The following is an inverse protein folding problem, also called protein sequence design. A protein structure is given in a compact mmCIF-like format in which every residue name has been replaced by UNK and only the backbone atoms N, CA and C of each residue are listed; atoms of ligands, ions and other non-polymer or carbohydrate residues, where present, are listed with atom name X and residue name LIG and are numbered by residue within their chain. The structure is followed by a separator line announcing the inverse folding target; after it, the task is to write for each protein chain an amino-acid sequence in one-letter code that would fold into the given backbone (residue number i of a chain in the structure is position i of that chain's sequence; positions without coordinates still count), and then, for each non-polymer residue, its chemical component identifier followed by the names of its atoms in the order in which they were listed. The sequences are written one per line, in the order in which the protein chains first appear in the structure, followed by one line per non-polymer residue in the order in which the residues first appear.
data_IF_430998718857
#
_entry.id   IF_430998718857
#
_cell.length_a   1.000
_cell.length_b   1.000
_cell.length_c   1.000
_cell.angle_alpha   90.00
_cell.angle_beta   90.00
_cell.angle_gamma   90.00
#
_symmetry.space_group_name_H-M   'P 1'
#
loop_
_entity.id
_entity.type
_entity.pdbx_description
1 polymer ?
#
# COMPACT_ATOMS: atom_id res chain seq x y z
N UNK A 1 -10.21 20.69 19.95
CA UNK A 1 -10.40 19.14 20.10
C UNK A 1 -8.97 18.37 20.48
N UNK A 2 -9.74 18.04 21.84
CA UNK A 2 -9.16 17.00 22.54
C UNK A 2 -8.17 15.97 22.40
N UNK A 3 -6.77 16.04 22.50
CA UNK A 3 -5.94 14.93 21.70
C UNK A 3 -6.47 14.09 21.58
N UNK A 4 -7.05 13.15 23.44
CA UNK A 4 -7.61 12.05 23.95
C UNK A 4 -8.96 11.52 22.72
N UNK A 5 -9.09 12.57 22.43
CA UNK A 5 -10.67 12.55 21.06
C UNK A 5 -10.54 11.97 20.19
N UNK A 6 -9.51 12.33 19.51
CA UNK A 6 -8.86 12.46 18.14
C UNK A 6 -8.25 11.12 17.77
N UNK A 7 -7.41 10.39 18.92
CA UNK A 7 -6.77 9.25 19.07
C UNK A 7 -7.84 7.78 19.14
N UNK A 8 -8.94 8.13 19.78
CA UNK A 8 -10.08 7.19 19.52
C UNK A 8 -10.93 7.03 18.02
N UNK A 9 -11.20 8.81 17.09
CA UNK A 9 -11.31 7.77 16.23
C UNK A 9 -10.98 6.82 15.27
N UNK A 10 -11.68 6.06 15.03
CA UNK A 10 -11.05 4.81 14.15
C UNK A 10 -10.24 4.94 12.53
N UNK A 11 -10.45 6.21 12.01
CA UNK A 11 -10.14 6.70 10.86
C UNK A 11 -8.63 7.05 11.08
N UNK A 12 -8.31 7.93 12.16
CA UNK A 12 -7.07 8.23 12.62
C UNK A 12 -6.08 7.32 13.04
N UNK A 13 -6.71 6.37 13.97
CA UNK A 13 -6.14 4.97 14.26
C UNK A 13 -5.67 4.14 12.95
N UNK A 14 -6.55 3.97 12.08
CA UNK A 14 -6.11 3.14 10.99
C UNK A 14 -4.72 3.55 10.26
N UNK A 15 -5.15 4.88 9.64
CA UNK A 15 -3.89 5.85 9.28
C UNK A 15 -2.66 5.28 10.25
N UNK A 16 -2.82 5.90 11.55
CA UNK A 16 -1.30 5.88 12.21
C UNK A 16 -0.78 4.31 12.16
N UNK A 17 -1.55 3.08 12.30
CA UNK A 17 -1.17 1.69 11.79
C UNK A 17 -0.49 1.63 10.57
N UNK A 18 -1.51 1.95 9.71
CA UNK A 18 -0.78 1.82 8.34
C UNK A 18 0.81 2.88 8.10
N UNK A 19 0.41 3.97 8.51
CA UNK A 19 1.96 4.66 8.87
C UNK A 19 2.84 3.31 9.26
N UNK A 20 2.79 3.24 10.48
CA UNK A 20 4.09 2.69 11.13
C UNK A 20 3.86 1.17 10.36
N UNK A 21 3.67 0.81 10.18
CA UNK A 21 3.33 -0.56 9.45
C UNK A 21 4.04 -0.33 7.82
N UNK A 22 3.97 0.54 6.71
CA UNK A 22 4.83 0.92 5.44
C UNK A 22 5.97 1.36 5.58
N UNK A 23 6.21 2.05 6.91
CA UNK A 23 7.66 1.92 6.87
C UNK A 23 8.68 1.07 7.42
N UNK A 24 7.83 0.35 8.63
CA UNK A 24 8.39 -0.81 8.76
C UNK A 24 8.81 -2.25 7.74
N UNK A 25 7.10 -2.43 6.59
CA UNK A 25 7.25 -3.38 5.85
C UNK A 25 8.67 -2.96 4.73
N UNK A 26 8.57 -1.50 3.98
CA UNK A 26 9.63 -1.17 3.33
C UNK A 26 10.68 -1.38 3.77
N UNK A 27 10.90 -1.50 4.94
CA UNK A 27 12.65 -1.59 5.88
C UNK A 27 12.70 -2.94 5.31
N UNK A 28 12.17 -4.05 5.70
CA UNK A 28 12.16 -4.78 6.18
C UNK A 28 12.35 -5.59 4.50
N UNK A 29 11.56 -5.37 4.04
CA UNK A 29 11.58 -5.97 2.47
C UNK A 29 12.97 -5.26 1.47
N UNK A 30 13.66 -4.46 2.02
CA UNK A 30 14.95 -4.02 1.58
C UNK A 30 15.83 -4.62 2.10
N UNK A 31 15.70 -5.02 3.18
CA UNK A 31 16.92 -6.11 3.76
C UNK A 31 16.98 -6.93 3.52
N UNK A 32 15.88 -7.61 3.35
CA UNK A 32 15.51 -9.18 2.61
C UNK A 32 15.96 -9.43 0.98
N UNK A 33 16.04 -8.19 0.05
CA UNK A 33 16.58 -7.85 -1.14
C UNK A 33 18.01 -7.47 -1.06
N UNK A 34 18.31 -6.35 -0.42
CA UNK A 34 20.03 -5.90 -0.69
C UNK A 34 20.96 -6.95 0.24
N UNK A 35 20.29 -6.98 1.34
CA UNK A 35 21.28 -7.68 2.29
C UNK A 35 21.76 -9.38 2.28
N UNK A 36 20.24 -10.08 2.38
CA UNK A 36 20.72 -11.69 1.73
C UNK A 36 20.16 -12.19 -0.09
N UNK A 37 19.89 -10.72 -0.85
CA UNK A 37 20.10 -11.09 -1.90
C UNK A 37 18.59 -12.34 -2.66
N UNK A 38 17.83 -12.07 -1.74
CA UNK A 38 16.75 -12.54 -1.77
C UNK A 38 15.33 -11.72 -2.53
N UNK A 39 15.34 -12.63 -3.88
CA UNK A 39 14.74 -11.55 -5.19
C UNK A 39 13.74 -12.61 -5.55
N UNK A 40 12.63 -13.02 -4.56
CA UNK A 40 11.69 -13.57 -5.22
C UNK A 40 10.60 -12.88 -4.98
N UNK A 41 10.12 -11.86 -5.87
CA UNK A 41 8.97 -11.07 -5.35
C UNK A 41 7.40 -11.49 -5.58
N UNK A 42 7.29 -12.38 -5.87
CA UNK A 42 6.14 -13.18 -6.10
C UNK A 42 6.32 -13.90 -4.66
N UNK A 43 6.90 -14.75 -4.38
CA UNK A 43 6.99 -15.35 -2.88
C UNK A 43 6.55 -15.14 -1.94
N UNK A 44 7.23 -14.05 -1.64
CA UNK A 44 7.02 -12.93 -0.52
C UNK A 44 5.62 -12.30 -0.70
N UNK A 45 5.13 -11.91 -2.05
CA UNK A 45 3.62 -11.77 -1.61
C UNK A 45 2.84 -13.11 -1.43
N UNK A 46 3.05 -13.93 -2.04
CA UNK A 46 2.19 -15.36 -1.96
C UNK A 46 2.11 -15.33 -0.19
N UNK A 47 3.51 -15.87 0.09
CA UNK A 47 3.34 -16.10 1.97
C UNK A 47 2.54 -15.03 2.76
N UNK A 48 2.09 -13.44 2.26
CA UNK A 48 1.57 -11.96 2.95
C UNK A 48 -0.07 -13.21 2.60
N UNK A 49 0.19 -13.01 1.51
CA UNK A 49 -1.60 -13.54 1.56
C UNK A 49 -2.05 -14.45 2.30
N UNK A 50 -1.27 -15.76 2.42
CA UNK A 50 -1.80 -16.98 2.48
C UNK A 50 -1.33 -16.75 4.00
N UNK A 51 -0.48 -16.07 4.97
CA UNK A 51 -0.02 -15.89 6.19
C UNK A 51 -1.74 -14.79 6.45
N UNK A 52 -1.91 -13.88 5.86
CA UNK A 52 -3.61 -13.19 5.96
C UNK A 52 -4.65 -14.36 6.04
N UNK A 53 -4.72 -15.01 5.15
CA UNK A 53 -5.89 -16.24 5.08
C UNK A 53 -5.83 -16.99 6.47
N UNK A 54 -4.67 -17.08 6.77
CA UNK A 54 -4.69 -18.59 7.87
C UNK A 54 -4.72 -17.81 9.46
N UNK A 55 -4.38 -16.52 9.71
CA UNK A 55 -4.67 -15.99 10.71
C UNK A 55 -6.20 -15.76 10.60
N UNK A 56 -6.94 -15.34 9.34
CA UNK A 56 -8.43 -14.84 9.45
C UNK A 56 -9.02 -16.09 9.67
N UNK A 57 -8.49 -17.58 9.23
CA UNK A 57 -9.19 -18.87 9.68
C UNK A 57 -9.06 -19.35 10.88
N UNK A 58 -7.94 -19.35 11.73
CA UNK A 58 -6.81 -19.16 12.48
C UNK A 58 -8.40 -18.87 13.60
N UNK A 59 -8.62 -17.22 13.66
CA UNK A 59 -9.16 -16.30 14.26
C UNK A 59 -10.51 -17.06 14.21
N UNK A 60 -11.32 -16.87 12.86
CA UNK A 60 -12.40 -18.04 12.86
C UNK A 60 -12.89 -19.28 13.77
N UNK A 61 -11.56 -20.02 14.07
CA UNK A 61 -11.69 -21.68 14.43
C UNK A 61 -11.93 -21.42 15.94
N UNK A 62 -10.71 -20.12 16.41
CA UNK A 62 -11.27 -19.86 18.03
C UNK A 62 -12.36 -19.00 18.16
N UNK A 63 -13.36 -19.11 17.26
CA UNK A 63 -14.15 -17.39 17.71
C UNK A 63 -14.18 -16.60 17.91
N UNK A 64 -13.22 -15.59 17.06
CA UNK A 64 -13.09 -14.71 17.50
C UNK A 64 -13.46 -13.68 17.09
N UNK A 65 -13.91 -14.16 15.44
CA UNK A 65 -14.08 -13.71 14.14
C UNK A 65 -15.70 -14.99 13.75
N UNK A 66 -16.89 -13.71 13.60
CA UNK A 66 -17.80 -14.23 12.78
C UNK A 66 -17.63 -14.02 11.35
N UNK A 67 -17.39 -14.94 10.23
CA UNK A 67 -17.00 -14.30 9.26
C UNK A 67 -17.15 -15.43 8.95
N UNK A 68 -18.80 -15.46 7.53
CA UNK A 68 -19.18 -16.62 6.85
C UNK A 68 -17.93 -17.05 5.93
N UNK A 69 -18.34 -18.34 5.96
CA UNK A 69 -17.12 -19.22 4.49
C UNK A 69 -16.79 -18.53 3.28
N UNK A 70 -15.89 -18.91 2.58
CA UNK A 70 -15.61 -18.32 1.67
C UNK A 70 -16.67 -19.04 0.70
N UNK A 71 -17.67 -17.55 -0.34
CA UNK A 71 -18.14 -18.17 -1.62
C UNK A 71 -17.85 -17.80 -2.71
N UNK A 72 -18.35 -18.77 -3.48
CA UNK A 72 -17.36 -18.32 -5.19
C UNK A 72 -18.10 -16.85 -5.71
N UNK A 73 -19.66 -16.50 -5.38
CA UNK A 73 -20.14 -15.28 -5.70
C UNK A 73 -20.07 -14.28 -4.75
N UNK A 74 -18.87 -14.44 -3.54
CA UNK A 74 -18.72 -12.86 -3.55
C UNK A 74 -17.20 -13.23 -3.85
N UNK A 75 -16.41 -14.33 -3.98
CA UNK A 75 -15.21 -14.19 -4.46
C UNK A 75 -15.36 -13.55 -5.86
N UNK A 76 -16.55 -13.73 -6.74
CA UNK A 76 -16.23 -12.88 -7.75
C UNK A 76 -16.60 -11.74 -8.23
N UNK A 77 -17.42 -11.06 -6.81
CA UNK A 77 -17.80 -9.55 -6.96
C UNK A 77 -16.63 -8.74 -6.63
N UNK A 78 -15.23 -9.52 -5.82
CA UNK A 78 -14.28 -8.47 -5.30
C UNK A 78 -12.76 -8.91 -6.29
N UNK A 79 -13.48 -9.97 -7.76
CA UNK A 79 -12.78 -10.38 -8.15
C UNK A 79 -11.71 -9.14 -9.29
N UNK A 80 -12.39 -8.17 -9.95
CA UNK A 80 -11.89 -7.29 -10.90
C UNK A 80 -10.75 -6.20 -9.80
N UNK A 81 -11.51 -6.16 -8.42
CA UNK A 81 -10.65 -5.05 -7.63
C UNK A 81 -9.35 -5.89 -7.25
N UNK A 82 -9.28 -7.24 -6.98
CA UNK A 82 -8.44 -7.91 -6.61
C UNK A 82 -6.88 -8.52 -7.61
N UNK A 83 -7.38 -7.88 -9.07
CA UNK A 83 -6.97 -8.43 -10.18
C UNK A 83 -5.97 -7.01 -10.22
N UNK A 84 -6.87 -5.89 -10.11
CA UNK A 84 -6.07 -4.53 -10.01
C UNK A 84 -5.12 -4.74 -8.91
N UNK A 85 -5.36 -4.94 -7.93
CA UNK A 85 -4.52 -4.64 -6.94
C UNK A 85 -2.91 -5.65 -6.87
N UNK A 86 -3.35 -7.00 -7.37
CA UNK A 86 -2.74 -8.07 -7.57
C UNK A 86 -1.41 -7.47 -8.18
N UNK A 87 -1.60 -7.13 -9.70
CA UNK A 87 -1.02 -6.82 -10.87
C UNK A 87 -0.28 -5.38 -10.26
N UNK A 88 -0.94 -4.59 -9.60
CA UNK A 88 -0.32 -3.10 -8.97
C UNK A 88 1.19 -3.78 -8.22
N UNK A 89 0.12 -4.42 -7.20
CA UNK A 89 1.57 -4.78 -5.86
C UNK A 89 2.65 -5.31 -7.14
N UNK A 90 2.19 -6.48 -7.76
CA UNK A 90 3.57 -7.47 -8.41
C UNK A 90 4.87 -6.42 -9.08
N UNK A 91 3.90 -5.51 -10.26
CA UNK A 91 4.32 -4.45 -10.98
C UNK A 91 5.23 -3.56 -9.88
N UNK A 92 4.62 -3.26 -8.71
CA UNK A 92 5.56 -2.46 -7.62
C UNK A 92 7.11 -3.29 -7.20
N UNK A 93 6.70 -4.40 -6.67
CA UNK A 93 7.78 -4.68 -5.89
C UNK A 93 8.98 -5.58 -7.18
N UNK A 94 8.10 -5.59 -8.52
CA UNK A 94 9.63 -6.25 -9.53
C UNK A 94 10.29 -4.74 -10.16
N UNK A 95 9.54 -4.08 -9.69
CA UNK A 95 10.04 -2.47 -10.97
C UNK A 95 11.34 -1.83 -9.07
N UNK A 96 10.73 -2.50 -8.05
CA UNK A 96 11.81 -2.03 -7.14
C UNK A 96 13.15 -3.69 -6.52
N UNK A 97 12.89 -4.41 -7.34
CA UNK A 97 14.15 -5.57 -7.20
C UNK A 97 14.78 -5.34 -8.49
N UNK A 98 14.93 -4.68 -9.57
CA UNK A 98 15.90 -4.28 -9.95
C UNK A 98 16.28 -3.21 -9.77
N UNK A 99 17.82 -2.73 -9.97
CA UNK A 99 18.38 -1.54 -10.11
C UNK A 99 18.16 -0.80 -11.18
N UNK A 100 16.97 -1.35 -12.28
CA UNK A 100 16.74 -0.30 -13.67
C UNK A 100 15.78 0.29 -13.58
N UNK A 101 14.98 1.19 -12.47
CA UNK A 101 14.19 1.70 -12.65
C UNK A 101 13.99 2.80 -11.90
N UNK A 102 14.76 3.99 -11.60
CA UNK A 102 14.80 5.18 -10.42
C UNK A 102 13.45 5.79 -10.63
N UNK A 103 13.03 6.31 -11.70
CA UNK A 103 11.79 7.01 -11.96
C UNK A 103 10.29 6.46 -11.45
N UNK A 104 10.74 5.22 -11.28
CA UNK A 104 9.08 4.31 -10.99
C UNK A 104 8.25 4.66 -9.93
N UNK A 105 9.28 4.90 -8.53
CA UNK A 105 9.00 5.15 -7.68
C UNK A 105 8.30 6.55 -7.28
N UNK A 106 8.86 7.54 -8.42
CA UNK A 106 8.40 8.68 -8.03
C UNK A 106 7.45 8.95 -8.59
N UNK A 107 7.10 8.00 -9.94
CA UNK A 107 5.57 8.20 -10.95
C UNK A 107 4.59 7.44 -9.70
N UNK A 108 4.66 6.82 -9.26
CA UNK A 108 3.94 6.28 -7.74
C UNK A 108 3.20 7.21 -6.90
N UNK A 109 3.94 8.40 -6.72
CA UNK A 109 3.60 9.36 -5.88
C UNK A 109 2.43 10.77 -6.51
N UNK A 110 1.53 10.03 -7.91
CA UNK A 110 0.72 10.43 -8.35
C UNK A 110 -0.83 10.17 -8.18
N UNK A 111 -0.67 9.02 -7.09
CA UNK A 111 -1.95 8.23 -6.75
C UNK A 111 -3.17 8.85 -6.08
N UNK A 112 -2.63 9.81 -5.43
CA UNK A 112 -4.38 11.14 -4.89
C UNK A 112 -4.69 11.54 -6.16
N UNK A 113 -4.42 12.01 -7.32
CA UNK A 113 -4.81 12.59 -8.40
C UNK A 113 -5.21 10.99 -9.52
N UNK A 114 -4.99 9.99 -9.41
CA UNK A 114 -5.83 8.95 -9.94
C UNK A 114 -6.85 8.24 -9.37
N UNK A 115 -6.80 8.83 -7.90
CA UNK A 115 -7.89 8.72 -7.21
C UNK A 115 -9.04 9.34 -7.09
N UNK A 116 -8.95 11.07 -7.40
CA UNK A 116 -9.78 11.85 -7.55
C UNK A 116 -10.45 11.48 -9.33
N UNK A 117 -9.65 11.09 -9.99
CA UNK A 117 -9.87 10.81 -11.34
C UNK A 117 -10.77 10.12 -11.39
N UNK A 118 -10.31 8.41 -10.68
CA UNK A 118 -11.46 7.71 -10.79
C UNK A 118 -12.54 7.23 -9.62
N UNK A 119 -12.40 8.21 -9.20
CA UNK A 119 -13.52 8.40 -8.07
C UNK A 119 -14.43 9.52 -8.29
N UNK A 120 -14.32 10.58 -9.40
CA UNK A 120 -15.29 11.41 -10.23
C UNK A 120 -15.67 10.36 -11.19
N UNK A 121 -14.89 9.65 -11.79
CA UNK A 121 -15.85 8.86 -13.37
C UNK A 121 -16.48 7.49 -12.58
N UNK A 122 -15.91 6.53 -11.53
CA UNK A 122 -16.61 5.47 -11.26
C UNK A 122 -17.57 5.71 -10.11
N UNK A 123 -17.34 6.22 -8.91
CA UNK A 123 -17.92 6.46 -8.04
C UNK A 123 -19.30 7.94 -7.73
N UNK A 124 -19.02 8.55 -9.34
CA UNK A 124 -19.90 9.62 -9.38
C UNK A 124 -19.19 10.83 -8.16
N UNK A 125 -18.11 10.57 -7.38
CA UNK A 125 -18.16 11.98 -6.66
C UNK A 125 -17.37 13.34 -6.85
N UNK A 126 -18.61 14.22 -6.72
CA UNK A 126 -18.19 15.40 -6.57
C UNK A 126 -16.95 15.85 -6.62
N UNK A 127 -16.77 16.85 -7.94
CA UNK A 127 -15.27 17.56 -7.52
C UNK A 127 -14.66 18.02 -6.75
N UNK A 128 -13.29 17.53 -5.67
CA UNK A 128 -13.09 18.44 -4.64
C UNK A 128 -13.21 19.50 -4.93
N UNK A 129 -12.61 20.25 -3.69
CA UNK A 129 -12.79 21.80 -3.74
C UNK A 129 -11.30 22.30 -4.33
N UNK A 130 -10.93 23.68 -5.02
CA UNK A 130 -9.42 23.86 -6.10
C UNK A 130 -8.79 24.23 -5.10
N UNK A 131 -9.03 24.50 -4.09
CA UNK A 131 -7.95 24.33 -2.85
C UNK A 131 -7.66 23.24 -2.68
N UNK A 132 -8.65 21.97 -2.72
CA UNK A 132 -7.69 20.35 -2.54
C UNK A 132 -7.15 20.03 -2.82
N UNK A 133 -7.08 19.85 -4.60
CA UNK A 133 -7.00 19.85 -5.71
C UNK A 133 -5.24 20.47 -6.11
N UNK A 134 -5.22 21.98 -4.97
CA UNK A 134 -3.70 22.27 -5.42
C UNK A 134 -3.46 22.35 -4.52
N UNK A 135 -3.55 21.81 -3.57
CA UNK A 135 -2.88 21.35 -2.25
C UNK A 135 -2.26 19.73 -2.80
N UNK A 136 -2.98 18.97 -3.08
CA UNK A 136 -2.64 17.68 -3.71
C UNK A 136 -1.86 17.43 -5.08
N UNK A 137 -1.87 18.47 -5.74
CA UNK A 137 -1.03 18.67 -7.01
C UNK A 137 0.68 18.73 -6.14
N UNK A 138 0.21 19.70 -5.38
CA UNK A 138 2.00 20.33 -4.75
C UNK A 138 2.44 19.02 -3.82
N UNK A 139 1.73 18.83 -3.65
CA UNK A 139 2.04 17.29 -2.48
C UNK A 139 2.56 15.94 -3.34
N UNK A 140 1.74 16.08 -4.79
CA UNK A 140 2.83 14.79 -5.42
C UNK A 140 3.61 15.24 -6.37
N UNK A 141 3.58 16.47 -6.93
CA UNK A 141 5.11 17.26 -7.24
C UNK A 141 6.39 17.16 -6.30
N UNK A 142 6.12 17.26 -4.85
CA UNK A 142 6.91 17.40 -3.81
C UNK A 142 7.16 15.92 -3.73
N UNK A 143 6.46 15.06 -3.32
CA UNK A 143 6.98 13.26 -3.01
C UNK A 143 7.38 12.99 -4.75
N UNK A 144 7.00 13.28 -5.74
CA UNK A 144 7.92 13.09 -7.01
C UNK A 144 9.10 13.50 -6.68
N UNK A 145 9.69 14.42 -6.40
CA UNK A 145 10.92 15.08 -6.15
C UNK A 145 11.61 13.97 -4.96
N UNK A 146 10.80 14.28 -3.98
CA UNK A 146 11.66 13.38 -3.46
C UNK A 146 11.98 12.02 -3.19
N UNK A 147 11.67 11.54 -4.00
CA UNK A 147 11.83 10.25 -4.68
C UNK A 147 12.60 10.07 -6.13
N UNK A 148 13.01 11.26 -6.40
CA UNK A 148 13.86 11.62 -7.85
C UNK A 148 15.61 11.28 -7.10
N UNK A 149 15.80 10.39 -7.35
CA UNK A 149 17.31 10.63 -7.03
C UNK A 149 18.23 10.33 -8.22
N UNK A 150 17.87 10.03 -9.59
CA UNK A 150 18.62 9.88 -10.37
C UNK A 150 17.82 9.80 -11.72
N UNK A 151 18.18 10.60 -13.10
CA UNK A 151 17.71 11.18 -13.62
C UNK A 151 17.76 10.34 -15.04
N UNK A 152 17.55 9.11 -14.59
CA UNK A 152 17.74 7.62 -15.52
C UNK A 152 15.86 7.93 -15.96
N UNK A 153 15.91 8.36 -17.35
CA UNK A 153 13.76 8.26 -17.44
C UNK A 153 14.02 7.17 -18.68
N UNK A 154 13.31 5.77 -18.15
CA UNK A 154 13.18 4.81 -18.89
C UNK A 154 12.16 4.91 -19.20
N UNK A 155 12.07 4.64 -20.91
CA UNK A 155 10.75 4.39 -21.16
C UNK A 155 9.49 3.37 -20.29
N UNK A 156 10.06 2.22 -20.15
CA UNK A 156 9.44 0.57 -19.76
C UNK A 156 8.94 1.41 -17.99
N UNK A 157 9.85 1.98 -17.19
CA UNK A 157 9.82 2.67 -16.15
C UNK A 157 8.82 3.54 -15.88
N UNK A 158 8.55 4.16 -16.97
CA UNK A 158 7.05 5.18 -16.76
C UNK A 158 6.04 4.27 -17.33
N UNK A 159 6.20 3.25 -18.27
CA UNK A 159 5.16 2.53 -18.59
C UNK A 159 4.77 1.53 -17.43
N UNK A 160 5.11 0.80 -16.86
CA UNK A 160 5.12 0.22 -15.91
C UNK A 160 4.80 1.10 -14.51
N UNK A 161 4.82 2.21 -14.43
CA UNK A 161 4.75 3.16 -13.12
C UNK A 161 3.52 3.14 -13.28
N UNK A 162 2.86 3.91 -14.77
CA UNK A 162 1.53 4.43 -15.12
C UNK A 162 0.30 3.54 -15.04
N UNK A 163 0.92 2.24 -15.43
CA UNK A 163 -0.14 1.11 -15.17
C UNK A 163 -0.45 0.73 -13.90
N UNK A 164 0.93 0.12 -12.85
CA UNK A 164 0.75 -0.15 -11.55
C UNK A 164 -0.35 0.98 -10.77
N UNK A 165 0.25 2.60 -11.65
CA UNK A 165 -0.08 3.77 -10.50
C UNK A 165 -1.94 3.75 -10.74
N UNK A 166 -2.35 3.42 -11.90
CA UNK A 166 -3.94 3.51 -12.68
C UNK A 166 -4.47 1.87 -11.96
N UNK A 167 -4.31 0.88 -11.95
CA UNK A 167 -4.39 -0.41 -11.73
C UNK A 167 -4.70 -0.42 -9.88
N UNK A 168 -3.82 0.14 -9.30
CA UNK A 168 -3.89 0.10 -7.84
C UNK A 168 -4.93 1.86 -7.09
N UNK A 169 -4.76 2.87 -8.28
CA UNK A 169 -6.13 3.99 -8.19
C UNK A 169 -7.52 2.87 -8.36
N UNK A 170 -7.81 2.29 -9.48
CA UNK A 170 -9.05 1.67 -9.84
C UNK A 170 -9.09 0.52 -8.41
N UNK A 171 -8.60 -0.02 -8.23
CA UNK A 171 -8.08 -0.83 -6.84
C UNK A 171 -9.10 -0.55 -5.92
N UNK A 172 -7.85 0.49 -5.05
CA UNK A 172 -8.81 0.75 -4.00
C UNK A 172 -10.05 1.86 -4.59
N UNK A 173 -10.31 2.12 -5.00
CA UNK A 173 -11.62 3.27 -5.37
C UNK A 173 -12.81 2.01 -5.36
N UNK A 174 -12.39 0.84 -6.23
CA UNK A 174 -13.54 -0.34 -6.25
C UNK A 174 -13.84 -1.14 -4.71
N UNK A 175 -12.49 -1.19 -3.75
CA UNK A 175 -12.60 -2.34 -2.82
C UNK A 175 -13.90 -0.58 -1.71
N UNK A 176 -13.05 0.60 -1.85
CA UNK A 176 -14.30 1.64 -1.47
C UNK A 176 -15.47 1.37 -1.33
N UNK A 177 -15.80 1.46 -2.64
CA UNK A 177 -17.37 1.15 -2.85
C UNK A 177 -18.30 -0.13 -2.83
N UNK A 178 -17.10 -1.17 -2.55
CA UNK A 178 -17.58 -2.56 -2.11
C UNK A 178 -18.14 -2.28 -0.48
N UNK A 179 -16.81 -1.50 -0.24
CA UNK A 179 -17.03 -1.67 1.78
C UNK A 179 -18.26 -0.72 2.01
N UNK A 180 -18.78 0.04 0.76
CA UNK A 180 -19.81 1.25 0.74
C UNK A 180 -21.74 -0.26 1.66
N UNK A 181 -21.25 -1.05 0.24
CA UNK A 181 -22.11 -2.30 -0.04
C UNK A 181 -22.11 -3.42 1.11
N UNK A 182 -20.89 -4.00 1.38
CA UNK A 182 -20.77 -5.36 2.23
C UNK A 182 -20.28 -4.94 3.35
N UNK A 183 -20.52 -3.89 4.21
CA UNK A 183 -20.23 -3.35 5.55
C UNK A 183 -19.08 -3.95 6.18
N UNK A 184 -18.41 -4.98 5.88
CA UNK A 184 -17.52 -5.89 6.51
C UNK A 184 -16.17 -5.62 6.02
N UNK A 185 -14.94 -5.42 6.82
CA UNK A 185 -13.49 -5.18 6.39
C UNK A 185 -12.66 -6.31 6.34
N UNK A 186 -13.18 -7.36 7.64
CA UNK A 186 -12.54 -8.67 6.92
C UNK A 186 -13.07 -9.49 6.25
N UNK A 187 -14.49 -8.79 5.40
CA UNK A 187 -15.15 -9.67 4.42
C UNK A 187 -13.85 -9.55 3.43
N UNK A 188 -13.64 -8.08 3.29
CA UNK A 188 -12.77 -7.66 2.11
C UNK A 188 -11.62 -7.96 1.81
N UNK A 189 -10.92 -7.95 2.97
CA UNK A 189 -9.63 -9.09 3.09
C UNK A 189 -9.49 -9.89 3.07
N UNK A 190 -10.49 -10.50 3.18
CA UNK A 190 -10.68 -11.97 3.33
C UNK A 190 -10.76 -12.60 1.65
N UNK A 191 -11.86 -12.38 0.81
CA UNK A 191 -12.06 -12.28 -0.39
C UNK A 191 -10.77 -11.88 -1.06
N UNK A 192 -9.93 -10.39 -1.22
CA UNK A 192 -9.08 -10.19 -1.80
C UNK A 192 -7.79 -10.83 -1.16
N UNK A 193 -7.26 -11.27 -0.40
CA UNK A 193 -6.21 -12.44 0.07
C UNK A 193 -6.12 -13.74 -0.70
N UNK A 194 -7.43 -13.93 -0.56
CA UNK A 194 -7.98 -15.08 -1.22
C UNK A 194 -7.50 -15.50 -3.37
N UNK A 195 -8.32 -14.20 -3.55
CA UNK A 195 -8.14 -14.01 -4.69
C UNK A 195 -6.84 -13.31 -4.80
N UNK A 196 -6.32 -12.41 -4.60
CA UNK A 196 -4.80 -12.61 -5.37
C UNK A 196 -3.97 -13.48 -4.82
N UNK A 197 -3.94 -14.67 -4.10
CA UNK A 197 -3.19 -15.52 -3.58
C UNK A 197 -3.16 -16.44 -4.70
N UNK A 198 -4.42 -16.30 -5.15
CA UNK A 198 -4.70 -17.52 -6.72
C UNK A 198 -4.20 -16.91 -7.86
N UNK A 199 -3.84 -15.64 -8.16
CA UNK A 199 -3.19 -14.96 -9.00
C UNK A 199 -1.51 -15.28 -8.84
N UNK A 200 -1.30 -14.95 -7.78
CA UNK A 200 0.11 -15.19 -7.82
C UNK A 200 0.71 -16.29 -7.75
N UNK A 201 -0.10 -17.61 -7.53
CA UNK A 201 -0.20 -18.97 -7.96
C UNK A 201 -0.29 -19.16 -9.38
N UNK A 202 -1.01 -18.65 -10.21
CA UNK A 202 -0.49 -18.40 -11.36
C UNK A 202 0.41 -18.21 -11.90
N UNK A 203 0.94 -17.17 -10.98
CA UNK A 203 2.16 -16.09 -12.20
C UNK A 203 3.65 -16.82 -11.49
N UNK A 204 3.22 -17.81 -10.10
CA UNK A 204 4.50 -18.25 -9.81
C UNK A 204 4.68 -19.59 -10.92
N UNK A 205 3.59 -20.05 -11.43
CA UNK A 205 3.73 -21.48 -12.41
C UNK A 205 4.12 -21.37 -13.37
N UNK A 206 3.92 -19.67 -14.32
CA UNK A 206 5.47 -19.02 -15.51
C UNK A 206 6.66 -18.87 -15.09
N UNK A 207 6.59 -18.13 -13.93
CA UNK A 207 7.75 -18.17 -13.30
C UNK A 207 9.09 -18.84 -12.53
N UNK A 208 8.38 -19.66 -12.11
CA UNK A 208 8.80 -21.07 -11.05
C UNK A 208 9.93 -20.22 -10.33
N UNK A 209 9.66 -19.40 -9.52
CA UNK A 209 9.99 -18.20 -8.28
C UNK A 209 10.06 -19.32 -7.05
N UNK A 210 9.13 -19.42 -6.82
CA UNK A 210 8.90 -20.52 -5.27
C UNK A 210 9.88 -21.88 -5.56
N UNK A 211 10.42 -22.58 -6.56
CA UNK A 211 11.36 -23.62 -7.11
C UNK A 211 12.97 -23.51 -6.26
N UNK A 212 12.95 -21.65 -6.99
CA UNK A 212 14.28 -21.04 -6.96
C UNK A 212 14.63 -20.26 -5.49
N UNK A 213 13.07 -20.20 -5.25
CA UNK A 213 13.66 -19.57 -3.35
C UNK A 213 13.80 -20.58 -2.40
N UNK A 214 13.18 -21.98 -2.63
CA UNK A 214 13.30 -23.39 -2.17
C UNK A 214 15.07 -23.52 -2.36
N UNK A 215 15.46 -23.51 -3.30
CA UNK A 215 16.77 -23.70 -3.42
C UNK A 215 17.44 -22.95 -3.08
N UNK A 216 17.44 -21.55 -3.22
CA UNK A 216 18.22 -20.41 -1.86
C UNK A 216 18.02 -21.29 -0.63
N UNK A 217 16.46 -21.01 0.19
CA UNK A 217 16.55 -21.43 1.17
C UNK A 217 17.27 -22.99 1.91
N UNK A 218 17.48 -23.73 1.13
CA UNK A 218 18.22 -24.89 1.50
C UNK A 218 20.10 -24.68 1.17
N UNK A 219 20.41 -23.59 0.36
CA UNK A 219 21.94 -22.99 0.21
C UNK A 219 22.30 -22.51 1.12
N UNK A 220 21.71 -21.26 1.36
CA UNK A 220 21.80 -20.41 2.33
C UNK A 220 21.07 -19.40 3.37
N UNK A 221 20.15 -20.14 4.23
CA UNK A 221 19.58 -20.30 5.11
C UNK A 221 20.07 -20.26 6.61
N UNK A 222 20.22 -18.86 7.17
CA UNK A 222 20.99 -18.24 7.95
C UNK A 222 19.86 -18.16 9.26
N UNK A 223 19.91 -18.04 10.15
CA UNK A 223 18.61 -17.96 11.52
C UNK A 223 17.85 -16.27 11.55
N UNK A 224 19.52 -15.55 11.17
CA UNK A 224 18.97 -13.92 10.80
C UNK A 224 18.25 -13.42 9.69
N UNK A 225 18.60 -14.37 8.69
CA UNK A 225 17.39 -14.69 7.27
C UNK A 225 16.14 -14.97 7.45
N UNK A 226 16.06 -16.16 8.08
CA UNK A 226 14.62 -16.80 8.47
C UNK A 226 14.00 -15.99 10.03
N UNK A 227 14.55 -15.27 10.39
CA UNK A 227 13.76 -14.14 11.07
C UNK A 227 13.28 -12.54 10.92
N UNK A 228 13.93 -12.60 9.65
CA UNK A 228 13.94 -10.72 8.89
C UNK A 228 13.11 -11.22 7.92
N UNK A 229 12.85 -12.66 7.38
CA UNK A 229 11.85 -13.60 6.11
C UNK A 229 10.62 -13.23 7.16
N UNK A 230 10.22 -14.33 8.14
CA UNK A 230 9.03 -14.10 9.02
C UNK A 230 8.54 -13.11 9.86
N UNK A 231 9.51 -11.79 9.63
CA UNK A 231 9.13 -10.44 10.49
C UNK A 231 8.18 -9.31 8.81
N UNK A 232 8.95 -9.95 7.69
CA UNK A 232 8.60 -9.27 6.82
C UNK A 232 7.20 -10.20 6.24
N UNK A 233 6.94 -10.97 6.50
CA UNK A 233 5.73 -11.63 6.00
C UNK A 233 4.49 -11.47 6.68
N UNK A 234 4.72 -11.49 7.96
CA UNK A 234 3.77 -10.94 9.38
C UNK A 234 3.44 -9.21 9.00
N UNK A 235 4.79 -8.64 9.22
CA UNK A 235 4.55 -6.91 8.88
C UNK A 235 4.23 -6.82 7.35
N UNK A 236 4.11 -7.47 6.64
CA UNK A 236 3.45 -7.40 4.93
C UNK A 236 1.97 -7.79 4.99
N UNK A 237 1.51 -9.30 5.80
CA UNK A 237 0.28 -9.17 6.03
C UNK A 237 -0.86 -8.44 6.71
N UNK A 238 0.34 -7.74 7.77
CA UNK A 238 -0.46 -6.77 8.72
C UNK A 238 -0.95 -5.10 7.71
N UNK A 239 0.27 -4.94 7.07
CA UNK A 239 0.26 -3.57 6.46
C UNK A 239 -0.90 -3.98 5.18
N UNK A 240 -1.12 -4.98 4.53
CA UNK A 240 -2.30 -5.67 3.59
C UNK A 240 -3.25 -5.36 4.31
N UNK A 241 -4.06 -5.61 5.54
CA UNK A 241 -5.17 -5.70 6.24
C UNK A 241 -5.02 -4.03 6.76
N UNK A 242 -4.00 -3.11 7.25
CA UNK A 242 -4.12 -2.20 7.17
C UNK A 242 -4.27 -1.19 6.23
N UNK A 243 -4.00 -1.13 4.93
CA UNK A 243 -4.33 -0.73 4.17
C UNK A 243 -6.00 -0.78 3.33
N UNK A 244 -6.99 -1.74 4.07
CA UNK A 244 -8.00 -2.16 3.51
C UNK A 244 -9.00 -1.44 4.81
N UNK A 245 -8.20 -1.64 6.01
CA UNK A 245 -9.04 -0.62 7.94
C UNK A 245 -9.13 0.65 6.66
N UNK A 246 -7.71 1.16 6.66
CA UNK A 246 -7.85 2.91 6.22
C UNK A 246 -8.71 3.07 4.92
N UNK A 247 -8.63 2.49 4.21
CA UNK A 247 -9.83 2.38 3.06
C UNK A 247 -10.99 2.69 3.97
N UNK A 248 -11.46 1.59 4.47
CA UNK A 248 -12.75 1.59 5.05
C UNK A 248 -13.20 2.60 5.74
N UNK A 249 -12.22 2.84 6.72
CA UNK A 249 -13.03 3.76 8.26
C UNK A 249 -12.48 5.62 7.59
N UNK A 250 -11.51 5.68 6.20
CA UNK A 250 -10.60 6.87 6.22
C UNK A 250 -11.72 7.53 4.72
N UNK A 251 -11.63 5.94 4.33
CA UNK A 251 -11.51 6.15 2.58
C UNK A 251 -10.18 6.48 1.26
N UNK A 252 -10.51 5.57 0.57
CA UNK A 252 -9.72 5.52 -0.41
C UNK A 252 -8.01 6.98 -0.69
N UNK A 253 -8.71 7.53 -0.75
CA UNK A 253 -8.54 9.23 -1.36
C UNK A 253 -7.61 9.35 0.03
N UNK A 254 -7.60 9.30 1.55
CA UNK A 254 -7.06 9.62 2.48
C UNK A 254 -5.89 8.50 2.50
N UNK A 255 -5.94 7.32 2.13
CA UNK A 255 -5.36 5.79 2.19
C UNK A 255 -4.27 6.46 1.48
N UNK A 256 -4.35 7.42 0.08
CA UNK A 256 -3.69 7.35 -0.79
C UNK A 256 -2.93 8.55 -0.63
N UNK A 257 -3.32 9.70 0.44
CA UNK A 257 -2.38 11.09 0.88
C UNK A 257 -1.48 10.34 2.20
N UNK A 258 -1.62 9.37 2.93
CA UNK A 258 -0.74 8.80 3.90
C UNK A 258 -0.11 7.75 2.67
N UNK A 259 -0.14 7.21 1.96
CA UNK A 259 0.94 6.27 1.51
C UNK A 259 1.69 7.09 0.56
N UNK A 260 1.61 8.20 0.16
CA UNK A 260 2.22 9.02 -0.29
C UNK A 260 3.29 9.78 0.26
N UNK A 261 3.14 10.53 1.82
CA UNK A 261 3.89 10.98 2.59
C UNK A 261 4.45 9.42 3.14
N UNK A 262 4.00 8.49 3.51
CA UNK A 262 4.63 7.61 3.78
C UNK A 262 5.51 6.81 2.96
N UNK A 263 5.47 7.24 1.80
CA UNK A 263 6.65 6.17 0.91
C UNK A 263 8.00 7.69 0.57
N UNK A 264 7.55 8.80 0.63
CA UNK A 264 8.47 9.81 0.12
C UNK A 264 9.32 9.65 2.09
N UNK A 265 9.12 9.68 3.13
CA UNK A 265 9.62 8.82 4.52
C UNK A 265 10.67 7.99 4.30
N UNK A 266 9.99 6.84 3.28
CA UNK A 266 10.78 5.35 3.27
C UNK A 266 11.64 5.36 2.58
N UNK A 267 11.73 6.27 1.40
CA UNK A 267 12.82 6.62 -0.14
C UNK A 267 13.76 7.01 0.74
N UNK A 268 13.54 8.13 1.70
CA UNK A 268 15.16 8.81 2.71
C UNK A 268 15.51 8.09 3.49
N UNK A 269 14.70 7.53 3.90
CA UNK A 269 15.26 6.49 5.00
C UNK A 269 15.93 5.45 4.45
N UNK A 270 15.27 4.71 3.38
CA UNK A 270 16.52 3.91 2.46
C UNK A 270 17.27 4.21 1.68
N UNK A 271 17.52 5.38 1.28
CA UNK A 271 18.81 6.07 0.35
C UNK A 271 19.80 6.26 1.67
N UNK A 272 18.94 7.20 2.66
CA UNK A 272 20.32 6.91 3.98
C UNK A 272 21.28 5.63 4.93
N UNK A 273 20.44 4.50 4.81
CA UNK A 273 20.86 3.63 5.19
C UNK A 273 21.58 2.65 3.89
N UNK A 274 21.47 3.10 2.73
CA UNK A 274 22.35 2.41 1.58
C UNK A 274 23.35 3.29 1.66
N UNK A 275 23.74 5.29 2.06
CA UNK A 275 24.77 5.32 2.41
C UNK A 275 26.05 4.58 2.96
N UNK A 276 25.43 4.52 3.91
CA UNK A 276 25.25 3.79 5.56
C UNK A 276 26.20 2.45 5.08
N UNK A 277 25.52 1.33 3.96
CA UNK A 277 25.79 0.28 4.29
C UNK A 277 26.68 -0.02 3.21
N UNK A 278 26.80 0.95 2.47
CA UNK A 278 27.34 0.55 0.99
C UNK A 278 28.03 2.27 0.00
N UNK A 279 28.29 2.90 0.69
CA UNK A 279 28.59 4.13 0.49
C UNK A 279 27.72 4.40 -1.04
N UNK A 280 26.93 4.40 -0.93
CA UNK A 280 25.75 4.24 -2.46
C UNK A 280 25.62 6.02 -2.55
N UNK A 281 24.75 6.30 -3.61
CA UNK A 281 24.32 7.83 -3.49
C UNK A 281 23.23 8.42 -2.40
N UNK A 282 23.69 9.47 -1.53
CA UNK A 282 22.44 10.11 -0.53
C UNK A 282 21.77 10.65 -0.86
N UNK A 283 20.93 11.28 0.00
CA UNK A 283 19.62 11.85 -0.49
C UNK A 283 20.55 13.32 -0.59
N UNK A 284 20.00 14.02 -1.78
CA UNK A 284 20.19 15.72 -2.37
C UNK A 284 19.25 16.75 -1.18
N UNK A 285 20.09 17.79 -1.04
CA UNK A 285 19.26 18.98 -0.32
C UNK A 285 17.42 18.92 -1.19
N UNK A 286 17.87 18.96 -2.37
CA UNK A 286 16.56 18.64 -3.28
C UNK A 286 15.36 17.82 -2.65
N UNK A 287 15.90 16.32 -2.19
CA UNK A 287 15.32 15.42 -1.30
C UNK A 287 14.38 15.33 -0.41
N UNK A 288 15.41 16.36 0.63
CA UNK A 288 15.29 16.86 2.10
C UNK A 288 13.60 17.76 1.98
N UNK A 289 14.22 18.66 1.25
CA UNK A 289 13.36 19.91 0.69
C UNK A 289 12.13 19.49 0.62
N UNK A 290 11.64 18.76 -0.21
CA UNK A 290 10.77 18.17 -1.02
C UNK A 290 9.90 17.02 -0.16
N UNK A 291 10.51 16.16 1.32
CA UNK A 291 9.72 15.67 2.02
C UNK A 291 9.47 16.58 2.90
N UNK A 292 10.09 17.25 3.08
CA UNK A 292 9.68 18.38 4.21
C UNK A 292 8.17 19.17 3.67
N UNK A 293 8.48 19.30 2.12
CA UNK A 293 7.31 20.28 1.28
C UNK A 293 6.00 18.81 1.71
N UNK A 294 6.09 17.58 1.46
CA UNK A 294 5.57 16.75 1.33
C UNK A 294 4.39 16.85 2.83
N UNK A 295 5.26 17.24 3.57
CA UNK A 295 5.20 16.81 4.96
C UNK A 295 3.99 18.18 5.65
N UNK A 296 4.17 19.00 4.89
CA UNK A 296 3.89 20.42 5.65
C UNK A 296 2.45 19.95 4.68
N UNK A 297 2.52 20.06 2.97
CA UNK A 297 1.12 19.92 2.13
C UNK A 297 0.33 18.57 3.09
N UNK A 298 0.95 18.01 2.95
CA UNK A 298 0.06 16.89 4.24
C UNK A 298 -0.59 16.99 5.11
N UNK A 299 -0.20 17.82 6.27
CA UNK A 299 -0.60 18.57 7.43
C UNK A 299 -1.84 19.62 6.83
N UNK A 300 -1.39 20.66 5.61
CA UNK A 300 -2.53 21.73 5.46
C UNK A 300 -3.67 20.70 5.07
N UNK A 301 -3.13 19.70 4.00
CA UNK A 301 -4.87 19.35 3.31
C UNK A 301 -5.46 18.63 4.81
N UNK A 302 -5.10 18.22 6.05
CA UNK A 302 -5.79 18.11 7.18
C UNK A 302 -6.31 19.14 7.82
N UNK A 303 -5.46 20.17 7.43
CA UNK A 303 -5.95 21.44 8.26
C UNK A 303 -7.15 22.38 7.45
N UNK A 304 -6.98 21.98 6.40
CA UNK A 304 -8.00 22.93 5.37
C UNK A 304 -9.12 22.44 5.22
N UNK A 305 -9.61 21.08 5.17
CA UNK A 305 -10.79 20.05 5.02
C UNK A 305 -10.83 18.56 5.22
N UNK A 306 -9.63 18.39 5.40
CA UNK A 306 -9.29 16.29 4.85
C UNK A 306 -9.80 16.17 6.37
N UNK A 307 -9.40 16.81 7.54
CA UNK A 307 -10.08 16.05 8.74
C UNK A 307 -11.57 16.24 8.90
N UNK A 308 -12.72 17.01 7.97
CA UNK A 308 -14.09 17.70 8.54
C UNK A 308 -14.72 16.54 7.47
N UNK A 309 -14.25 15.64 6.34
CA UNK A 309 -14.18 14.38 5.72
C UNK A 309 -14.25 13.13 6.69
N UNK A 310 -13.17 13.06 7.48
CA UNK A 310 -12.85 11.73 7.84
C UNK A 310 -13.43 11.33 9.45
N UNK A 311 -14.08 12.64 9.87
CA UNK A 311 -14.68 12.65 11.26
C UNK A 311 -16.12 12.35 10.31
N UNK A 312 -16.76 12.98 9.30
CA UNK A 312 -18.30 13.51 8.84
C UNK A 312 -18.68 12.01 8.29
N UNK A 313 -17.93 11.18 8.12
CA UNK A 313 -18.43 9.88 8.18
C UNK A 313 -19.22 9.18 9.19
N UNK A 314 -18.94 9.33 10.48
CA UNK A 314 -19.84 8.60 11.68
C UNK A 314 -21.16 9.32 11.37
N UNK A 315 -21.93 10.15 10.86
CA UNK A 315 -23.03 10.97 11.11
C UNK A 315 -24.32 9.96 9.97
N UNK A 316 -23.74 9.19 8.95
CA UNK A 316 -24.91 8.83 8.00
C UNK A 316 -24.65 7.46 8.44
N UNK A 317 -25.26 6.79 9.47
CA UNK A 317 -26.41 5.54 9.08
C UNK A 317 -27.42 6.12 9.64
N UNK A 318 -28.90 6.19 8.86
CA UNK A 318 -30.24 6.42 8.93
C UNK A 318 -30.55 5.77 10.45
N UNK A 319 -30.84 6.67 11.03
CA UNK A 319 -31.36 5.96 12.03
C UNK A 319 -33.15 6.15 11.91
N UNK A 320 -33.60 5.01 11.04
CA UNK A 320 -34.81 4.85 10.39
C UNK A 320 -36.10 4.29 12.02
N UNK A 321 -37.19 5.35 12.19
CA UNK A 321 -37.66 5.56 13.54
C UNK A 321 -38.09 4.10 13.56
#
# INVERSE_FOLDING_TARGET
MNIRQLLHNPAVRSIGILSVLAITNSLFNRTIMTKFFFDYPVVILMLQMATTLFAIEAARMFNVVKLPAYTFQRGCHMFVPSLFYAISIYLCLECLDGISMPVFPAIQRFLPVVIIAVGVYYKQRGFPSQKTITIVILMCIAAFFSSLYEIAIEFWAIGYGIAALTMHGFALVMIERLYETSQSVLDLIYMNSFNCLCLFLVTDLIQDEIRDAFLYMLTSMTPLFLFCLASLIVIGAAFHAAVFLCVAHANAFHTAIIQNLCGALQIIVAYTLSVYLFYDIGPSTVNIIAVILTTISTYMFYRYGGLEDVVGKVKYGPVEA
#
